data_IF_366554154413
#
_entry.id   IF_366554154413
#
_cell.length_a   1.000
_cell.length_b   1.000
_cell.length_c   1.000
_cell.angle_alpha   90.00
_cell.angle_beta   90.00
_cell.angle_gamma   90.00
#
_symmetry.space_group_name_H-M   'P 1'
#
loop_
_entity.id
_entity.type
_entity.pdbx_description
1 polymer ?
#
# COMPACT_ATOMS: atom_id res chain seq x y z
N UNK A 1 -44.96 -8.60 17.39
CA UNK A 1 -43.91 -7.96 17.90
C UNK A 1 -43.18 -6.77 16.63
N UNK A 2 -43.71 -5.44 16.41
CA UNK A 2 -42.94 -5.02 15.44
C UNK A 2 -41.36 -4.44 15.97
N UNK A 3 -40.39 -4.90 15.33
CA UNK A 3 -39.71 -4.22 15.29
C UNK A 3 -39.29 -2.62 14.66
N UNK A 4 -39.01 -1.82 15.48
CA UNK A 4 -38.91 0.11 15.31
C UNK A 4 -37.61 -0.11 13.64
N UNK A 5 -38.49 0.59 12.93
CA UNK A 5 -37.76 0.77 11.76
C UNK A 5 -36.76 1.49 11.67
N UNK A 6 -36.61 2.41 12.67
CA UNK A 6 -35.20 3.21 12.69
C UNK A 6 -34.22 2.60 13.41
N UNK A 7 -34.89 1.28 14.10
CA UNK A 7 -33.39 0.53 14.78
C UNK A 7 -32.83 -0.26 13.72
N UNK A 8 -33.41 -1.03 13.00
CA UNK A 8 -32.80 -1.76 11.46
C UNK A 8 -32.41 -0.54 10.37
N UNK A 9 -32.87 0.73 10.34
CA UNK A 9 -32.08 1.36 9.09
C UNK A 9 -30.86 1.77 10.05
N UNK A 10 -30.30 1.77 11.37
CA UNK A 10 -29.85 2.79 12.03
C UNK A 10 -28.47 0.99 12.09
N UNK A 11 -28.64 0.33 12.00
CA UNK A 11 -28.35 -1.02 12.20
C UNK A 11 -27.83 -1.31 10.28
N UNK A 12 -28.08 -1.37 9.66
CA UNK A 12 -27.90 -1.19 8.53
C UNK A 12 -27.39 -0.17 7.66
N UNK A 13 -26.88 1.40 8.19
CA UNK A 13 -25.82 2.37 7.97
C UNK A 13 -24.79 1.98 8.61
N UNK A 14 -24.69 1.74 9.94
CA UNK A 14 -23.40 1.18 10.53
C UNK A 14 -22.71 0.10 10.05
N UNK A 15 -23.39 -0.71 9.39
CA UNK A 15 -22.79 -2.25 8.90
C UNK A 15 -21.96 -1.91 7.45
N UNK A 16 -22.92 -0.83 7.08
CA UNK A 16 -22.59 -0.51 5.26
C UNK A 16 -20.80 0.25 5.68
N UNK A 17 -21.37 0.74 6.75
CA UNK A 17 -20.04 2.20 6.89
C UNK A 17 -18.39 1.14 7.35
N UNK A 18 -18.78 0.26 8.26
CA UNK A 18 -17.77 -0.58 8.66
C UNK A 18 -17.18 -1.13 7.64
N UNK A 19 -17.97 -1.93 6.16
CA UNK A 19 -17.50 -2.76 5.43
C UNK A 19 -16.29 -1.51 4.47
N UNK A 20 -17.14 -0.34 4.25
CA UNK A 20 -16.22 0.36 3.58
C UNK A 20 -15.04 0.85 3.84
N UNK A 21 -14.70 1.04 5.61
CA UNK A 21 -13.43 1.35 6.52
C UNK A 21 -12.31 0.44 5.93
N UNK A 22 -13.04 -1.17 6.29
CA UNK A 22 -12.83 -2.29 6.34
C UNK A 22 -12.24 -2.27 4.33
N UNK A 23 -12.48 -2.60 3.64
CA UNK A 23 -12.51 -2.27 2.21
C UNK A 23 -11.26 -1.70 1.66
N UNK A 24 -11.63 0.31 2.51
CA UNK A 24 -9.96 1.07 1.96
C UNK A 24 -9.15 0.55 2.62
N UNK A 25 -9.10 0.04 4.00
CA UNK A 25 -7.77 -1.04 4.51
C UNK A 25 -6.88 -1.83 3.57
N UNK A 26 -8.09 -2.29 2.94
CA UNK A 26 -7.55 -3.82 2.39
C UNK A 26 -6.88 -3.40 1.23
N UNK A 27 -7.47 -1.95 0.40
CA UNK A 27 -7.03 -1.58 -0.79
C UNK A 27 -5.87 -0.72 -0.46
N UNK A 28 -5.97 -0.16 0.80
CA UNK A 28 -4.27 0.51 1.26
C UNK A 28 -3.19 -0.42 1.12
N UNK A 29 -3.26 -2.03 1.97
CA UNK A 29 -2.38 -2.94 2.31
C UNK A 29 -2.06 -3.55 0.69
N UNK A 30 -2.88 -3.29 -0.15
CA UNK A 30 -2.96 -4.21 -1.55
C UNK A 30 -1.96 -3.52 -2.29
N UNK A 31 -2.71 -1.89 -2.14
CA UNK A 31 -1.90 -0.77 -3.21
C UNK A 31 -0.63 -1.31 -2.86
N UNK A 32 0.13 -1.20 -1.31
CA UNK A 32 1.24 -0.77 -0.84
C UNK A 32 2.05 -2.28 -1.70
N UNK A 33 1.89 -3.34 -1.34
CA UNK A 33 2.11 -4.59 -2.01
C UNK A 33 2.43 -4.92 -2.88
N UNK A 34 1.71 -4.50 -3.58
CA UNK A 34 1.45 -4.51 -5.59
C UNK A 34 3.24 -4.31 -5.87
N UNK A 35 4.07 -3.19 -5.91
CA UNK A 35 5.27 -3.06 -6.17
C UNK A 35 6.07 -4.28 -5.72
N UNK A 36 6.46 -4.67 -4.59
CA UNK A 36 6.87 -5.92 -4.20
C UNK A 36 6.72 -6.88 -4.81
N UNK A 37 5.08 -7.19 -5.60
CA UNK A 37 4.67 -8.08 -6.25
C UNK A 37 5.05 -8.18 -7.86
N UNK A 38 5.39 -7.36 -8.26
CA UNK A 38 5.69 -6.58 -9.87
C UNK A 38 7.52 -6.84 -9.22
N UNK A 39 8.36 -6.80 -8.47
CA UNK A 39 9.60 -7.24 -8.09
C UNK A 39 9.92 -8.43 -8.34
N UNK A 40 9.30 -9.33 -7.46
CA UNK A 40 9.15 -10.32 -7.15
C UNK A 40 9.10 -11.68 -8.49
N UNK A 41 7.99 -10.76 -9.25
CA UNK A 41 8.11 -11.64 -10.74
C UNK A 41 8.95 -11.08 -11.95
N UNK A 42 9.55 -10.14 -11.88
CA UNK A 42 10.46 -9.29 -12.54
C UNK A 42 11.63 -9.60 -12.24
N UNK A 43 12.54 -9.91 -11.05
CA UNK A 43 13.86 -10.35 -10.53
C UNK A 43 14.04 -11.81 -10.42
N UNK A 44 15.04 -12.14 -10.99
CA UNK A 44 15.28 -13.74 -10.32
C UNK A 44 15.84 -14.04 -9.44
N UNK A 45 15.37 -13.56 -8.56
CA UNK A 45 15.32 -13.70 -6.80
C UNK A 45 15.31 -15.80 -6.92
N UNK A 46 15.98 -16.20 -5.93
CA UNK A 46 16.10 -17.50 -6.07
C UNK A 46 15.05 -18.05 -4.36
N UNK A 47 14.43 -19.24 -4.68
CA UNK A 47 14.24 -19.79 -2.95
C UNK A 47 13.10 -18.84 -2.26
N UNK A 48 13.49 -19.03 -1.19
CA UNK A 48 12.22 -18.06 -0.23
C UNK A 48 12.64 -17.24 -0.07
N UNK A 49 13.67 -16.43 -0.75
CA UNK A 49 13.28 -14.68 -0.76
C UNK A 49 12.49 -13.87 -1.35
N UNK A 50 11.44 -14.46 -2.21
CA UNK A 50 10.22 -14.19 -3.03
C UNK A 50 9.35 -14.08 -2.09
N UNK A 51 9.49 -15.22 -1.01
CA UNK A 51 8.31 -14.90 -0.08
C UNK A 51 8.51 -13.80 0.84
N UNK A 52 9.97 -13.98 1.29
CA UNK A 52 10.09 -12.56 2.19
C UNK A 52 10.04 -11.53 1.39
N UNK A 53 10.29 -10.61 0.57
CA UNK A 53 10.04 -9.69 -0.32
C UNK A 53 8.55 -9.12 -0.53
N UNK A 54 7.48 -10.36 -0.12
CA UNK A 54 6.31 -10.01 0.04
C UNK A 54 5.85 -9.96 1.37
N UNK A 55 6.21 -11.17 2.53
CA UNK A 55 5.44 -11.05 3.44
C UNK A 55 6.59 -10.23 4.47
N UNK A 56 7.30 -9.55 4.29
CA UNK A 56 8.21 -8.29 5.46
C UNK A 56 7.15 -7.28 5.04
N UNK A 57 7.37 -6.66 3.97
CA UNK A 57 6.86 -5.03 3.69
C UNK A 57 5.32 -5.36 4.39
N UNK A 58 4.59 -6.54 4.10
CA UNK A 58 2.99 -6.84 4.17
C UNK A 58 2.66 -6.64 5.60
N UNK A 59 3.59 -7.05 6.05
CA UNK A 59 4.05 -7.65 7.54
C UNK A 59 3.99 -6.10 8.14
N UNK A 60 5.21 -5.34 7.91
CA UNK A 60 5.32 -4.18 8.57
C UNK A 60 4.29 -3.36 8.58
N UNK A 61 3.43 -2.95 7.26
CA UNK A 61 2.27 -1.98 7.08
C UNK A 61 1.09 -2.80 7.88
N UNK A 62 0.83 -3.85 8.05
CA UNK A 62 -0.08 -4.17 9.11
C UNK A 62 -0.03 -3.98 10.38
N UNK A 63 1.13 -4.32 10.82
CA UNK A 63 1.66 -3.68 11.94
C UNK A 63 1.77 -2.07 12.32
N UNK A 64 2.05 -1.46 11.38
CA UNK A 64 1.52 0.00 11.01
C UNK A 64 0.19 0.64 11.32
N UNK A 65 -0.43 -0.42 10.83
CA UNK A 65 -1.83 0.24 11.19
C UNK A 65 -2.54 0.06 12.34
N UNK A 66 -1.87 -0.57 13.21
CA UNK A 66 -1.58 -0.66 14.98
C UNK A 66 -2.30 0.60 15.98
N UNK A 67 -0.91 1.58 15.12
CA UNK A 67 -0.94 2.70 15.72
C UNK A 67 -1.78 3.66 15.76
N UNK A 68 -2.53 3.41 14.85
CA UNK A 68 -3.59 4.19 14.68
C UNK A 68 -5.15 3.89 14.61
N UNK A 69 -6.19 4.45 15.18
CA UNK A 69 -6.95 4.19 15.55
C UNK A 69 -8.16 4.75 14.79
N UNK A 70 -7.94 5.64 13.68
CA UNK A 70 -8.38 6.35 12.27
C UNK A 70 -8.11 5.93 11.20
N UNK A 71 -8.83 5.15 10.32
CA UNK A 71 -8.20 4.52 9.25
C UNK A 71 -7.69 5.37 8.33
N UNK A 72 -8.77 6.58 8.02
CA UNK A 72 -8.34 7.64 6.83
C UNK A 72 -7.37 8.70 7.87
N UNK A 73 -6.78 8.51 8.69
CA UNK A 73 -5.46 9.65 9.15
C UNK A 73 -4.83 8.72 9.25
N UNK A 74 -4.34 7.10 9.28
CA UNK A 74 -3.64 5.71 8.82
C UNK A 74 -3.16 5.93 7.64
N UNK A 75 -3.88 6.07 6.64
CA UNK A 75 -3.42 5.84 5.41
C UNK A 75 -2.65 7.31 4.98
N UNK A 76 -3.10 8.57 5.54
CA UNK A 76 -2.75 9.73 5.49
C UNK A 76 -1.39 9.73 5.62
N UNK A 77 -1.07 9.45 7.31
CA UNK A 77 -0.06 9.06 7.67
C UNK A 77 1.04 8.57 7.09
N UNK A 78 0.61 7.36 6.82
CA UNK A 78 1.40 6.29 5.64
C UNK A 78 1.53 6.74 4.13
N UNK A 79 1.31 7.81 4.31
CA UNK A 79 1.91 8.76 2.59
C UNK A 79 3.32 8.80 2.25
N UNK A 80 4.03 8.43 3.09
CA UNK A 80 5.90 8.30 2.70
C UNK A 80 5.92 6.70 2.24
N UNK A 81 5.21 6.09 2.67
CA UNK A 81 5.20 4.72 1.92
C UNK A 81 4.35 4.28 0.92
N UNK A 82 2.83 5.30 0.47
CA UNK A 82 2.18 4.85 -0.78
C UNK A 82 3.46 5.96 -1.64
N UNK A 83 3.81 6.83 -1.62
CA UNK A 83 4.85 7.75 -2.33
C UNK A 83 6.14 6.41 -2.55
N UNK A 84 6.77 6.03 -1.92
CA UNK A 84 7.51 5.33 -2.56
C UNK A 84 7.58 3.73 -2.95
N UNK A 85 6.41 3.55 -2.81
CA UNK A 85 5.82 2.35 -3.51
C UNK A 85 5.31 2.77 -5.17
N UNK A 86 4.51 4.40 -4.99
CA UNK A 86 4.19 4.68 -6.15
C UNK A 86 6.07 5.06 -7.01
N UNK A 87 7.23 5.38 -6.74
CA UNK A 87 8.04 5.86 -7.01
C UNK A 87 8.30 4.36 -7.61
N UNK A 88 9.07 3.35 -6.77
CA UNK A 88 9.23 2.00 -6.96
C UNK A 88 8.41 1.88 -8.55
N UNK A 89 7.41 1.92 -8.24
CA UNK A 89 6.49 1.28 -9.82
C UNK A 89 7.00 2.16 -10.67
N UNK A 90 7.18 3.39 -10.89
CA UNK A 90 7.46 4.18 -11.63
C UNK A 90 9.40 3.42 -12.10
N UNK A 91 10.16 3.78 -11.82
CA UNK A 91 11.24 2.80 -11.76
C UNK A 91 11.68 1.81 -12.27
N UNK A 92 10.70 0.74 -11.60
CA UNK A 92 10.53 -0.80 -12.37
C UNK A 92 9.75 -0.67 -14.07
N UNK A 93 9.28 0.06 -14.22
CA UNK A 93 8.56 0.78 -15.35
C UNK A 93 9.54 1.09 -16.62
N UNK A 94 10.69 2.13 -15.84
CA UNK A 94 11.35 2.90 -17.11
C UNK A 94 13.02 1.76 -17.07
N UNK A 95 13.43 1.03 -15.79
CA UNK A 95 14.19 0.46 -15.79
C UNK A 95 14.40 -0.96 -15.99
N UNK A 96 13.24 -1.46 -16.23
CA UNK A 96 12.82 -3.20 -15.93
C UNK A 96 12.93 -3.80 -15.17
N UNK A 97 13.63 -4.99 -15.54
CA UNK A 97 13.83 -5.65 -14.37
C UNK A 97 14.97 -5.89 -13.29
N UNK A 98 15.41 -4.54 -12.98
CA UNK A 98 16.37 -3.98 -12.67
C UNK A 98 15.98 -3.43 -11.17
N UNK A 99 16.70 -3.85 -10.54
CA UNK A 99 16.90 -3.03 -8.36
C UNK A 99 17.29 -1.81 -8.91
N UNK A 100 16.58 -1.29 -7.91
CA UNK A 100 17.32 0.47 -7.89
C UNK A 100 18.27 0.60 -7.47
N UNK A 101 19.51 0.39 -8.47
CA UNK A 101 21.08 1.25 -8.35
C UNK A 101 21.25 2.22 -8.06
N UNK A 102 22.03 2.36 -7.87
CA UNK A 102 22.82 4.08 -7.25
C UNK A 102 22.46 4.82 -8.57
N UNK A 103 23.31 3.82 -9.47
CA UNK A 103 23.55 4.16 -11.22
C UNK A 103 22.60 4.83 -11.57
N UNK A 104 21.16 4.56 -11.45
CA UNK A 104 19.68 5.01 -11.74
C UNK A 104 19.67 6.43 -11.44
N UNK A 105 20.11 6.89 -10.16
CA UNK A 105 20.05 8.34 -9.44
C UNK A 105 21.00 9.21 -10.03
N UNK A 106 22.34 8.41 -10.24
CA UNK A 106 23.11 9.02 -10.74
C UNK A 106 22.74 9.66 -12.32
N UNK A 107 22.31 8.48 -12.80
CA UNK A 107 21.60 9.21 -14.63
C UNK A 107 20.66 10.04 -14.72
N UNK A 108 19.75 10.12 -13.73
CA UNK A 108 18.69 11.00 -13.39
C UNK A 108 18.87 12.14 -13.15
N UNK A 109 19.89 12.69 -12.18
CA UNK A 109 20.62 13.68 -11.69
C UNK A 109 21.40 14.09 -13.30
N UNK A 110 23.03 13.60 -13.77
CA UNK A 110 23.20 13.82 -14.76
C UNK A 110 22.75 13.69 -16.04
N UNK A 111 21.53 13.78 -16.44
CA UNK A 111 20.96 13.71 -17.64
C UNK A 111 19.93 14.88 -18.43
N UNK A 112 20.92 14.85 -19.66
CA UNK A 112 20.60 16.07 -20.19
C UNK A 112 19.47 16.50 -20.90
N UNK A 113 18.78 18.08 -20.55
CA UNK A 113 17.35 18.56 -20.69
C UNK A 113 16.89 17.89 -22.29
N UNK A 114 17.67 17.21 -23.76
CA UNK A 114 16.83 16.51 -24.41
C UNK A 114 16.46 15.16 -24.27
N UNK A 115 17.21 14.40 -23.34
CA UNK A 115 17.31 12.99 -23.03
C UNK A 115 15.97 13.08 -21.81
N UNK A 116 16.12 14.34 -20.84
CA UNK A 116 15.06 13.92 -19.96
C UNK A 116 13.25 14.33 -20.90
N UNK A 117 13.82 15.01 -21.43
CA UNK A 117 12.36 15.11 -22.32
C UNK A 117 11.90 13.66 -23.14
N UNK A 118 12.61 12.62 -23.56
CA UNK A 118 12.43 11.27 -23.82
C UNK A 118 11.98 10.80 -22.92
N UNK A 119 12.83 10.62 -21.70
CA UNK A 119 12.64 10.26 -20.36
C UNK A 119 11.04 10.12 -19.50
N UNK A 120 11.29 11.94 -19.96
CA UNK A 120 9.47 12.27 -19.55
C UNK A 120 8.55 11.31 -20.08
N UNK A 121 9.20 11.80 -21.31
CA UNK A 121 7.34 10.88 -22.52
C UNK A 121 7.01 9.25 -22.31
N UNK A 122 8.31 8.59 -21.83
CA UNK A 122 8.25 7.12 -21.59
C UNK A 122 7.87 7.09 -20.42
N UNK A 123 7.32 8.04 -19.21
CA UNK A 123 6.97 8.27 -18.00
C UNK A 123 5.62 8.08 -17.99
N UNK A 124 4.88 8.52 -18.99
CA UNK A 124 3.63 8.77 -19.00
C UNK A 124 2.56 7.64 -18.80
N UNK A 125 2.61 6.66 -18.78
CA UNK A 125 1.73 5.22 -18.96
C UNK A 125 1.91 4.92 -17.26
N UNK A 126 3.47 4.62 -16.96
CA UNK A 126 3.20 4.52 -15.21
C UNK A 126 2.96 5.38 -14.62
N UNK A 127 2.68 6.67 -14.60
CA UNK A 127 2.22 7.85 -14.15
C UNK A 127 0.80 7.92 -13.97
N UNK A 128 0.50 7.38 -15.23
CA UNK A 128 -1.39 7.69 -14.90
C UNK A 128 -1.67 5.97 -14.04
N UNK A 129 -0.82 4.57 -14.11
CA UNK A 129 -0.94 3.97 -13.72
C UNK A 129 -1.11 3.82 -12.14
N UNK A 130 0.00 4.93 -11.32
CA UNK A 130 0.54 5.44 -9.95
C UNK A 130 -1.06 6.40 -10.11
N UNK A 131 -1.04 7.38 -10.69
CA UNK A 131 -2.13 8.12 -10.09
C UNK A 131 -3.50 7.22 -10.24
N UNK A 132 -4.40 6.53 -10.40
CA UNK A 132 -5.17 5.70 -11.10
C UNK A 132 -5.29 4.71 -9.77
N UNK A 133 -4.19 4.30 -9.44
CA UNK A 133 -4.16 3.32 -8.25
C UNK A 133 -3.63 3.94 -6.84
N UNK A 134 -3.41 5.20 -6.51
CA UNK A 134 -3.29 5.87 -4.90
C UNK A 134 -4.00 6.86 -5.20
N UNK A 135 -4.67 7.79 -6.00
CA UNK A 135 -5.34 8.83 -6.07
C UNK A 135 -6.75 8.96 -5.34
N UNK A 136 -7.39 7.41 -5.60
CA UNK A 136 -8.76 6.81 -5.17
C UNK A 136 -8.38 7.02 -3.85
N UNK A 137 -7.18 6.09 -3.25
CA UNK A 137 -6.75 5.66 -2.29
C UNK A 137 -6.82 6.92 -0.97
N UNK A 138 -6.11 7.97 -1.70
CA UNK A 138 -5.91 9.18 -0.98
C UNK A 138 -7.55 9.56 -0.99
N UNK A 139 -7.99 10.25 -1.60
CA UNK A 139 -9.23 10.54 -1.98
C UNK A 139 -10.48 10.64 -1.20
N UNK A 140 -10.47 8.82 -0.59
CA UNK A 140 -11.31 8.06 0.24
C UNK A 140 -11.00 8.26 1.69
N UNK A 141 -9.45 8.25 1.59
CA UNK A 141 -9.03 8.52 2.93
C UNK A 141 -9.25 9.92 3.68
N UNK A 142 -8.98 10.92 2.63
CA UNK A 142 -9.46 11.96 3.09
C UNK A 142 -11.10 12.46 3.44
N UNK A 143 -11.64 11.46 2.88
CA UNK A 143 -13.15 11.67 3.26
C UNK A 143 -13.55 10.83 4.22
N UNK A 144 -12.73 10.12 4.68
CA UNK A 144 -13.18 9.28 5.99
C UNK A 144 -12.63 10.31 7.11
N UNK A 145 -11.41 10.78 7.29
CA UNK A 145 -10.86 11.68 8.23
C UNK A 145 -12.37 12.74 8.67
N UNK A 146 -12.97 13.04 7.53
CA UNK A 146 -14.21 14.10 8.22
C UNK A 146 -15.15 13.60 8.59
N UNK A 147 -15.06 11.98 8.65
CA UNK A 147 -16.45 11.00 9.07
C UNK A 147 -16.05 10.32 10.41
N UNK A 148 -14.97 10.68 11.28
CA UNK A 148 -14.12 9.77 11.92
C UNK A 148 -14.61 9.03 12.13
N UNK A 149 -14.41 8.13 11.42
CA UNK A 149 -14.59 6.57 11.32
C UNK A 149 -13.40 5.51 12.76
N UNK A 150 -13.50 5.03 13.27
CA UNK A 150 -12.60 4.23 14.33
C UNK A 150 -12.44 3.11 13.60
N UNK A 151 -11.34 2.20 13.31
CA UNK A 151 -10.85 0.88 13.77
C UNK A 151 -11.72 0.20 14.98
N UNK A 152 -12.02 -0.88 15.31
CA UNK A 152 -12.17 -1.51 16.49
C UNK A 152 -10.60 -2.02 17.26
N UNK A 153 -10.50 -1.96 18.15
CA UNK A 153 -9.54 -2.29 18.97
C UNK A 153 -8.85 -3.59 18.83
N UNK A 154 -9.84 -4.36 18.96
CA UNK A 154 -9.85 -6.06 18.71
C UNK A 154 -9.33 -6.20 17.31
N UNK A 155 -9.82 -5.72 16.38
CA UNK A 155 -9.35 -5.92 14.81
C UNK A 155 -8.33 -5.19 14.63
N UNK A 156 -7.35 -4.32 15.27
CA UNK A 156 -6.26 -3.34 15.20
C UNK A 156 -5.24 -4.89 15.59
N UNK A 157 -5.57 -5.25 16.79
CA UNK A 157 -4.80 -5.88 17.61
C UNK A 157 -4.57 -7.34 16.66
N UNK A 158 -5.55 -8.22 16.07
CA UNK A 158 -5.94 -9.50 15.22
C UNK A 158 -4.84 -8.90 13.82
N UNK A 159 -5.05 -7.40 13.01
CA UNK A 159 -4.20 -6.88 12.07
C UNK A 159 -2.89 -7.04 12.58
N UNK A 160 -2.68 -6.28 13.66
CA UNK A 160 -0.89 -6.52 14.21
C UNK A 160 -0.51 -7.35 14.50
N UNK A 161 -0.96 -8.46 15.01
CA UNK A 161 -0.81 -9.86 15.60
C UNK A 161 -0.12 -10.71 13.85
N UNK A 162 -1.15 -10.30 13.26
CA UNK A 162 -1.14 -11.37 12.31
C UNK A 162 0.02 -10.58 10.85
N UNK A 163 0.08 -9.50 11.18
CA UNK A 163 1.36 -8.62 10.71
C UNK A 163 2.84 -9.42 11.24
N UNK A 164 2.72 -9.35 12.62
CA UNK A 164 3.99 -9.59 12.91
C UNK A 164 4.57 -10.99 13.05
N UNK A 165 3.28 -12.07 12.55
CA UNK A 165 3.42 -13.81 12.23
C UNK A 165 4.16 -13.47 11.01
N UNK A 166 3.44 -13.12 10.02
CA UNK A 166 4.06 -12.44 8.52
C UNK A 166 5.78 -12.11 8.49
N UNK A 167 5.43 -10.96 9.28
CA UNK A 167 7.21 -9.82 9.33
C UNK A 167 7.86 -11.68 9.66
N UNK A 168 7.85 -12.04 11.19
CA UNK A 168 8.22 -13.16 11.30
C UNK A 168 8.52 -14.73 10.13
N UNK A 169 7.97 -14.70 9.38
CA UNK A 169 8.09 -15.57 8.69
C UNK A 169 8.92 -15.48 7.73
N UNK A 170 8.78 -14.03 7.63
CA UNK A 170 9.67 -13.49 6.01
C UNK A 170 11.06 -13.34 6.59
N UNK A 171 11.47 -13.10 8.02
CA UNK A 171 12.57 -13.38 8.33
C UNK A 171 13.03 -14.19 8.39
N UNK A 172 12.35 -15.27 8.97
CA UNK A 172 12.76 -17.23 8.77
C UNK A 172 13.02 -17.68 7.69
N UNK A 173 12.24 -16.97 6.41
CA UNK A 173 12.55 -17.90 4.88
C UNK A 173 14.10 -17.27 4.53
N UNK A 174 14.60 -15.97 4.77
CA UNK A 174 15.79 -15.19 4.89
C UNK A 174 17.03 -15.73 5.45
N UNK A 175 16.34 -17.31 6.54
CA UNK A 175 17.52 -17.51 7.21
C UNK A 175 18.17 -19.00 6.59
N UNK A 176 19.83 -19.08 6.30
CA UNK A 176 20.15 -19.74 5.95
C UNK A 176 19.98 -21.20 6.43
#
# INVERSE_FOLDING_TARGET
>A
MNADPNRVNRRRTVKTRSRFTTLLTVYFFVALIIPNCVLANTEPYSGWTVEALILMPLGFYMMWSVALSRSGVMIWLGFPFIFLCAFQIVLLYLFGNSIIATDMFTNLVTTNPGEAGELLSNIYPSVILVCVMYLPLLWFAAREIGHKRYISRTTRMNVGLSGAALMALGMLALWP
#
